data_IF_574711742850
#
_entry.id   IF_574711742850
#
_cell.length_a   1.000
_cell.length_b   1.000
_cell.length_c   1.000
_cell.angle_alpha   90.00
_cell.angle_beta   90.00
_cell.angle_gamma   90.00
#
_symmetry.space_group_name_H-M   'P 1'
#
loop_
_entity.id
_entity.type
_entity.pdbx_description
1 polymer ?
#
# COMPACT_ATOMS: atom_id res chain seq x y z
N UNK A 1 5.35 -8.41 10.50
CA UNK A 1 4.87 -7.36 8.80
C UNK A 1 4.12 -8.16 8.25
N UNK A 2 3.08 -7.93 7.52
CA UNK A 2 2.10 -8.72 6.97
C UNK A 2 2.39 -8.52 5.50
N UNK A 3 2.57 -9.94 4.64
CA UNK A 3 3.12 -9.68 3.52
C UNK A 3 2.59 -8.57 2.61
N UNK A 4 1.33 -8.34 2.88
CA UNK A 4 0.60 -7.50 1.78
C UNK A 4 0.95 -5.44 2.34
N UNK A 5 1.27 -5.55 3.42
CA UNK A 5 1.80 -4.57 3.65
C UNK A 5 3.55 -3.98 2.76
N UNK A 6 4.24 -4.82 3.00
CA UNK A 6 5.37 -5.47 2.46
C UNK A 6 5.12 -5.11 0.83
N UNK A 7 4.19 -5.73 0.16
CA UNK A 7 3.68 -5.11 -0.89
C UNK A 7 3.25 -4.14 -1.65
N UNK A 8 2.54 -3.58 -1.17
CA UNK A 8 2.01 -1.87 -1.02
C UNK A 8 3.19 -1.03 -0.93
N UNK A 9 4.68 -1.29 -0.26
CA UNK A 9 5.28 -0.29 -0.17
C UNK A 9 6.32 -0.24 -1.43
N UNK A 10 6.59 -1.84 -1.62
CA UNK A 10 7.40 -2.44 -3.12
C UNK A 10 6.52 -1.69 -4.31
N UNK A 11 5.28 -1.80 -4.54
CA UNK A 11 4.40 -1.00 -5.36
C UNK A 11 4.65 0.62 -5.33
N UNK A 12 4.75 1.31 -3.97
CA UNK A 12 4.67 2.30 -4.22
C UNK A 12 6.20 2.78 -4.50
N UNK A 13 7.43 2.38 -4.20
CA UNK A 13 8.80 2.60 -4.35
C UNK A 13 8.84 2.41 -5.72
N UNK A 14 8.76 1.32 -6.48
CA UNK A 14 8.42 0.87 -7.99
C UNK A 14 7.87 2.07 -8.51
N UNK A 15 6.44 2.54 -7.74
CA UNK A 15 5.63 3.66 -8.72
C UNK A 15 6.50 4.91 -9.02
N UNK A 16 7.08 5.16 -7.56
CA UNK A 16 7.97 6.57 -7.81
C UNK A 16 9.33 6.56 -9.13
N UNK A 17 9.68 5.13 -7.99
CA UNK A 17 10.92 5.03 -9.85
C UNK A 17 10.60 4.68 -11.10
N UNK A 18 9.61 4.51 -11.05
CA UNK A 18 8.70 5.01 -12.61
C UNK A 18 8.28 6.20 -13.04
N UNK A 19 8.15 6.50 -12.27
CA UNK A 19 8.21 8.45 -12.56
C UNK A 19 9.23 9.15 -13.12
N UNK A 20 9.95 9.18 -12.19
CA UNK A 20 11.30 9.70 -12.05
C UNK A 20 12.05 9.32 -13.72
N UNK A 21 12.27 7.85 -14.08
CA UNK A 21 12.42 7.36 -14.77
C UNK A 21 11.49 8.07 -15.93
N UNK A 22 10.58 7.82 -16.13
CA UNK A 22 9.44 8.41 -17.01
C UNK A 22 9.71 9.60 -17.42
N UNK A 23 10.15 10.74 -16.53
CA UNK A 23 10.08 12.03 -16.60
C UNK A 23 11.86 12.39 -16.99
N UNK A 24 12.37 11.82 -16.70
CA UNK A 24 14.04 11.96 -17.04
C UNK A 24 14.01 11.69 -18.71
N UNK A 25 13.49 10.52 -19.15
CA UNK A 25 13.14 9.92 -20.01
C UNK A 25 12.44 10.64 -21.69
N UNK A 26 11.37 11.31 -21.04
CA UNK A 26 9.80 11.96 -21.56
C UNK A 26 8.90 10.78 -21.63
N UNK A 27 9.01 9.53 -21.69
CA UNK A 27 8.27 8.15 -21.53
C UNK A 27 7.12 8.47 -20.59
N UNK A 28 6.10 9.49 -20.93
CA UNK A 28 4.89 9.82 -20.27
C UNK A 28 3.99 8.83 -20.09
N UNK A 29 3.78 7.42 -20.88
CA UNK A 29 3.07 6.13 -20.21
C UNK A 29 3.76 5.74 -19.07
N UNK A 30 4.80 5.86 -19.01
CA UNK A 30 6.32 5.24 -17.99
C UNK A 30 5.59 6.31 -17.06
N UNK A 31 5.40 7.27 -17.11
CA UNK A 31 5.32 8.05 -15.52
C UNK A 31 4.05 7.97 -15.52
N UNK A 32 2.74 8.04 -16.23
CA UNK A 32 1.56 7.45 -15.35
C UNK A 32 1.19 6.15 -14.82
N UNK A 33 2.26 4.66 -15.71
CA UNK A 33 2.23 3.74 -15.19
C UNK A 33 2.45 3.99 -13.96
N UNK A 34 3.58 4.81 -13.42
CA UNK A 34 4.12 4.73 -12.11
C UNK A 34 3.77 5.71 -11.29
N UNK A 35 2.56 6.67 -11.76
CA UNK A 35 1.38 7.30 -10.55
C UNK A 35 0.42 5.97 -10.05
N UNK A 36 -0.05 5.42 -10.97
CA UNK A 36 -1.32 4.27 -10.65
C UNK A 36 -0.74 3.06 -10.02
N UNK A 37 1.12 2.88 -10.26
CA UNK A 37 1.27 1.96 -9.15
C UNK A 37 1.22 2.62 -7.55
N UNK A 38 1.68 3.59 -7.61
CA UNK A 38 1.48 4.65 -6.29
C UNK A 38 0.66 4.45 -5.77
N UNK A 39 -0.25 5.10 -6.25
CA UNK A 39 -1.77 5.70 -5.66
C UNK A 39 -2.43 3.71 -5.14
N UNK A 40 -1.71 2.55 -6.26
CA UNK A 40 -2.31 1.62 -5.62
C UNK A 40 -1.75 1.15 -4.51
N UNK A 41 -0.85 1.47 -4.41
CA UNK A 41 -0.24 0.51 -3.53
C UNK A 41 -0.90 1.30 -1.93
N UNK A 42 -0.88 2.91 -2.00
CA UNK A 42 -1.27 3.54 -0.70
C UNK A 42 -2.92 3.02 -0.44
N UNK A 43 -3.82 3.06 -1.61
CA UNK A 43 -5.17 2.46 -1.15
C UNK A 43 -5.07 1.11 -0.72
N UNK A 44 -4.26 0.07 -0.90
CA UNK A 44 -3.71 -0.93 -0.43
C UNK A 44 -3.39 -1.05 1.07
N UNK A 45 -2.44 -0.33 1.56
CA UNK A 45 -1.67 0.05 2.55
C UNK A 45 -3.14 0.27 3.73
N UNK A 46 -3.84 1.57 2.59
CA UNK A 46 -4.58 2.01 3.83
C UNK A 46 -5.76 1.11 4.28
N UNK A 47 -6.35 0.66 2.97
CA UNK A 47 -7.42 -0.59 3.17
C UNK A 47 -6.47 -1.53 4.32
N UNK A 48 -5.31 -1.82 4.40
CA UNK A 48 -4.83 -2.85 5.18
C UNK A 48 -4.66 -2.22 6.48
N UNK A 49 -4.18 -1.37 6.83
CA UNK A 49 -4.25 -0.59 8.14
C UNK A 49 -5.69 -0.51 8.65
N UNK A 50 -6.89 -0.30 7.66
CA UNK A 50 -7.92 0.07 8.42
C UNK A 50 -9.03 -1.57 9.22
N UNK A 51 -8.29 -2.68 8.21
CA UNK A 51 -8.36 -4.02 8.36
C UNK A 51 -7.66 -4.50 9.47
N UNK A 52 -6.55 -4.19 9.90
CA UNK A 52 -5.86 -4.54 10.85
C UNK A 52 -6.40 -3.73 12.42
N UNK A 53 -6.34 -2.56 12.07
CA UNK A 53 -7.07 -1.68 13.09
C UNK A 53 -8.80 -2.41 13.87
N UNK A 54 -9.18 -2.41 13.15
CA UNK A 54 -10.71 -3.12 12.99
C UNK A 54 -10.49 -4.81 13.47
N UNK A 55 -9.61 -5.19 13.29
CA UNK A 55 -9.21 -6.72 13.67
C UNK A 55 -9.02 -7.24 14.68
N UNK A 56 -7.80 -5.90 15.42
CA UNK A 56 -7.35 -5.94 16.26
C UNK A 56 -8.27 -5.57 17.79
N UNK A 57 -9.21 -4.58 17.67
CA UNK A 57 -10.03 -3.94 18.03
C UNK A 57 -11.03 -5.48 18.38
N UNK A 58 -11.72 -6.03 17.90
CA UNK A 58 -12.20 -7.15 18.19
C UNK A 58 -11.89 -8.26 18.74
N UNK A 59 -9.93 -8.51 17.90
CA UNK A 59 -9.83 -9.57 18.72
C UNK A 59 -9.66 -9.28 20.75
N UNK A 60 -9.39 -7.91 20.65
CA UNK A 60 -9.06 -7.57 21.92
C UNK A 60 -10.14 -7.26 22.72
N UNK A 61 -11.17 -7.13 22.37
CA UNK A 61 -12.95 -7.63 22.75
C UNK A 61 -12.94 -8.51 23.34
N UNK A 62 -12.87 -9.66 22.06
CA UNK A 62 -13.71 -11.16 22.37
C UNK A 62 -11.87 -11.70 23.90
N UNK A 63 -10.91 -11.25 23.74
CA UNK A 63 -10.41 -12.34 24.30
C UNK A 63 -10.41 -11.37 25.79
N UNK A 64 -11.04 -9.99 25.99
CA UNK A 64 -11.41 -9.79 27.12
C UNK A 64 -12.73 -10.55 27.91
N UNK A 65 -13.65 -10.88 26.89
CA UNK A 65 -14.87 -11.70 27.42
C UNK A 65 -15.00 -13.31 27.84
N UNK A 66 -13.32 -13.42 26.77
CA UNK A 66 -13.22 -15.20 27.53
C UNK A 66 -12.48 -15.49 28.49
N UNK A 67 -12.17 -14.16 29.23
CA UNK A 67 -11.10 -14.35 30.78
C UNK A 67 -12.19 -14.14 31.49
#
# INVERSE_FOLDING_TARGET
>A
MNKDQVKGKFDQAKGKVKQEIGKATGDARLHDEGVADEASGEVQEGVGKLKDTVGSAVKNLGNRIKK
#
